data_IF_074154560605
#
_entry.id   IF_074154560605
#
_cell.length_a   1.000
_cell.length_b   1.000
_cell.length_c   1.000
_cell.angle_alpha   90.00
_cell.angle_beta   90.00
_cell.angle_gamma   90.00
#
_symmetry.space_group_name_H-M   'P 1'
#
loop_
_entity.id
_entity.type
_entity.pdbx_description
1 polymer ?
#
# COMPACT_ATOMS: atom_id res chain seq x y z
N UNK A 1 -6.14 6.11 25.55
CA UNK A 1 -6.22 3.92 25.10
C UNK A 1 -5.56 4.37 23.53
N UNK A 2 -3.71 4.54 23.50
CA UNK A 2 -3.29 4.76 22.26
C UNK A 2 -2.60 3.11 22.04
N UNK A 3 -3.28 2.28 21.04
CA UNK A 3 -3.12 1.02 20.45
C UNK A 3 -2.06 1.48 18.96
N UNK A 4 -1.17 2.40 19.02
CA UNK A 4 -0.18 2.69 18.08
C UNK A 4 0.50 1.13 17.81
N UNK A 5 -0.23 0.51 16.77
CA UNK A 5 0.20 -0.81 15.45
C UNK A 5 1.56 -0.76 15.48
N UNK A 6 2.74 -1.68 15.62
CA UNK A 6 4.30 -1.39 15.07
C UNK A 6 4.19 -1.59 14.02
N UNK A 7 5.19 -0.09 13.55
CA UNK A 7 5.75 -0.47 12.10
C UNK A 7 6.90 -1.33 11.87
N UNK A 8 6.16 -2.45 10.84
CA UNK A 8 7.36 -2.89 10.38
C UNK A 8 8.38 -1.98 9.66
N UNK A 9 7.74 -1.23 8.87
CA UNK A 9 8.56 -1.11 8.02
C UNK A 9 8.13 0.94 7.69
N UNK A 10 9.64 1.78 7.76
CA UNK A 10 9.05 2.81 7.65
C UNK A 10 8.77 3.39 6.53
N UNK A 11 8.26 3.20 5.36
CA UNK A 11 7.13 3.11 4.36
C UNK A 11 5.66 2.62 4.46
N UNK A 12 5.31 1.74 5.44
CA UNK A 12 4.36 0.61 5.34
C UNK A 12 4.54 0.04 4.30
N UNK A 13 5.44 -0.06 3.56
CA UNK A 13 5.25 -1.16 2.04
C UNK A 13 4.51 -0.84 0.94
N UNK A 14 4.53 0.87 1.20
CA UNK A 14 4.66 1.69 -0.04
C UNK A 14 4.93 2.51 -0.74
N UNK A 15 5.08 2.43 -2.37
CA UNK A 15 5.93 3.20 -2.73
C UNK A 15 5.21 5.16 -2.75
N UNK A 16 4.22 5.11 -2.07
CA UNK A 16 3.53 6.70 -2.30
C UNK A 16 4.23 7.80 -2.16
N UNK A 17 5.46 8.00 -1.51
CA UNK A 17 5.64 8.82 -0.64
C UNK A 17 4.67 10.39 -0.17
N UNK A 18 4.71 10.99 -0.57
CA UNK A 18 3.80 12.54 0.14
C UNK A 18 2.86 12.74 -0.58
N UNK A 19 2.07 11.91 -1.14
CA UNK A 19 1.09 12.02 -2.21
C UNK A 19 -0.22 11.57 -1.47
N UNK A 20 -1.09 12.41 -1.77
CA UNK A 20 -2.57 12.14 -0.87
C UNK A 20 -3.01 10.53 -1.27
N UNK A 21 -3.04 10.65 -2.25
CA UNK A 21 -3.69 9.22 -2.86
C UNK A 21 -2.29 8.46 -4.48
N UNK A 22 -2.97 7.78 -4.37
CA UNK A 22 -2.26 6.76 -6.02
C UNK A 22 -3.42 6.09 -6.53
N UNK A 23 -3.14 6.00 -7.88
CA UNK A 23 -3.84 4.87 -8.43
C UNK A 23 -4.39 3.67 -7.83
N UNK A 24 -5.27 2.73 -8.53
CA UNK A 24 -5.42 1.75 -8.12
C UNK A 24 -5.05 0.39 -9.42
N UNK A 25 -4.69 -1.05 -8.97
CA UNK A 25 -4.73 -1.92 -10.19
C UNK A 25 -5.21 -3.17 -10.05
N UNK A 26 -5.90 -4.10 -10.84
CA UNK A 26 -6.28 -5.10 -10.09
C UNK A 26 -4.99 -6.05 -10.60
N UNK A 27 -4.78 -7.55 -9.33
CA UNK A 27 -4.18 -8.35 -9.35
C UNK A 27 -4.31 -9.37 -10.70
N UNK A 28 -3.16 -9.45 -11.57
CA UNK A 28 -3.92 -10.74 -12.23
C UNK A 28 -4.05 -12.18 -12.18
N UNK A 29 -3.49 -12.53 -10.69
CA UNK A 29 -3.33 -13.53 -10.17
C UNK A 29 -4.88 -14.11 -9.23
N UNK A 30 -5.52 -13.21 -8.95
CA UNK A 30 -6.22 -12.94 -7.85
C UNK A 30 -7.76 -12.00 -8.17
N UNK A 31 -7.25 -11.26 -9.12
CA UNK A 31 -8.51 -9.98 -9.13
C UNK A 31 -8.60 -8.99 -8.24
N UNK A 32 -7.93 -9.28 -7.19
CA UNK A 32 -7.78 -8.05 -6.13
C UNK A 32 -7.50 -6.57 -6.86
N UNK A 33 -8.30 -5.57 -6.04
CA UNK A 33 -7.90 -4.36 -5.86
C UNK A 33 -7.01 -3.91 -5.21
N UNK A 34 -5.48 -3.53 -6.23
CA UNK A 34 -4.30 -3.12 -5.28
C UNK A 34 -4.01 -1.73 -5.53
N UNK A 35 -3.43 -0.75 -4.65
CA UNK A 35 -2.45 0.14 -4.72
C UNK A 35 -1.76 0.27 -5.77
N UNK A 36 -1.31 0.85 -7.08
CA UNK A 36 -0.71 0.70 -7.88
C UNK A 36 0.81 0.87 -7.32
N UNK A 37 0.73 1.50 -5.94
CA UNK A 37 2.22 2.09 -5.35
C UNK A 37 2.53 0.85 -4.33
N UNK A 38 1.71 -0.06 -4.27
CA UNK A 38 1.82 -1.09 -3.26
C UNK A 38 2.16 -2.43 -4.44
N UNK A 39 1.31 -2.61 -5.18
CA UNK A 39 1.18 -3.55 -5.86
C UNK A 39 2.71 -4.39 -6.79
N UNK A 40 3.23 -5.68 -6.69
CA UNK A 40 4.02 -5.83 -7.02
C UNK A 40 3.57 -6.03 -9.03
N UNK A 41 4.82 -6.15 -9.40
CA UNK A 41 4.93 -5.52 -11.08
C UNK A 41 5.96 -6.71 -11.22
#
# INVERSE_FOLDING_TARGET
MNTSMPSKRVSRGRKKGGKGSSGIVQCTNCGQTVPKDKAKK
#
